data_IF_305316845399
#
_entry.id   IF_305316845399
#
_cell.length_a   1.000
_cell.length_b   1.000
_cell.length_c   1.000
_cell.angle_alpha   90.00
_cell.angle_beta   90.00
_cell.angle_gamma   90.00
#
_symmetry.space_group_name_H-M   'P 1'
#
loop_
_entity.id
_entity.type
_entity.pdbx_description
1 polymer ?
#
# COMPACT_ATOMS: atom_id res chain seq x y z
N UNK A 1 -0.89 14.09 -14.29
CA UNK A 1 -1.05 13.76 -12.88
C UNK A 1 -0.81 14.60 -12.74
N UNK A 2 -1.96 15.41 -11.27
CA UNK A 2 -2.16 16.04 -10.40
C UNK A 2 -1.13 16.56 -9.32
N UNK A 3 -0.29 15.37 -8.75
CA UNK A 3 -0.11 15.14 -7.47
C UNK A 3 1.40 15.26 -7.51
N UNK A 4 2.15 16.10 -6.79
CA UNK A 4 3.57 16.19 -6.11
C UNK A 4 4.45 14.54 -6.08
N UNK A 5 5.39 13.92 -6.86
CA UNK A 5 6.26 12.43 -6.13
C UNK A 5 6.03 12.21 -5.06
N UNK A 6 6.16 13.30 -3.75
CA UNK A 6 6.00 12.79 -2.62
C UNK A 6 4.97 12.61 -1.93
N UNK A 7 4.11 13.17 -2.47
CA UNK A 7 2.51 12.32 -1.84
C UNK A 7 1.89 11.44 -2.09
N UNK A 8 2.71 11.11 -4.19
CA UNK A 8 2.30 9.70 -4.17
C UNK A 8 3.17 8.19 -3.63
N UNK A 9 4.31 9.22 -3.17
CA UNK A 9 5.25 8.08 -2.34
C UNK A 9 4.52 7.82 -1.00
N UNK A 10 4.36 9.00 -0.24
CA UNK A 10 3.65 9.39 1.03
C UNK A 10 2.64 8.23 1.20
N UNK A 11 1.00 8.42 0.67
CA UNK A 11 0.13 7.91 0.33
C UNK A 11 0.73 6.24 0.30
N UNK A 12 1.61 5.89 -0.95
CA UNK A 12 1.73 4.41 -1.06
C UNK A 12 2.44 3.76 0.37
N UNK A 13 3.13 4.64 0.77
CA UNK A 13 4.04 4.23 1.98
C UNK A 13 2.93 3.83 3.27
N UNK A 14 1.97 4.94 3.63
CA UNK A 14 0.88 4.89 4.60
C UNK A 14 -0.08 3.44 4.22
N UNK A 15 -0.49 3.10 3.05
CA UNK A 15 -1.52 2.29 2.36
C UNK A 15 -0.46 1.12 2.38
N UNK A 16 0.64 0.53 2.44
CA UNK A 16 1.27 0.11 2.84
C UNK A 16 1.78 -0.64 3.91
N UNK A 17 1.93 0.56 5.28
CA UNK A 17 2.52 0.22 6.53
C UNK A 17 1.03 -0.39 7.37
N UNK A 18 -0.24 0.22 6.49
CA UNK A 18 -1.49 -0.22 7.37
C UNK A 18 -1.59 -1.62 6.43
N UNK A 19 -1.46 -2.11 5.16
CA UNK A 19 -1.48 -3.37 4.70
C UNK A 19 -0.54 -4.46 5.13
N UNK A 20 0.61 -4.02 6.01
CA UNK A 20 1.44 -4.95 6.89
C UNK A 20 1.08 -5.59 8.04
N UNK A 21 0.63 -4.51 8.75
CA UNK A 21 -0.34 -4.42 10.17
C UNK A 21 -1.32 -4.89 10.04
N UNK A 22 -2.41 -4.98 8.81
CA UNK A 22 -3.90 -5.99 8.46
C UNK A 22 -3.41 -7.37 8.37
N UNK A 23 -2.42 -7.81 7.80
CA UNK A 23 -1.27 -8.71 7.32
C UNK A 23 -0.98 -9.44 8.54
N UNK A 24 -0.43 -9.03 9.43
CA UNK A 24 -0.07 -9.35 10.84
C UNK A 24 -1.02 -9.91 11.78
N UNK A 25 -2.16 -9.21 11.49
CA UNK A 25 -3.31 -9.14 12.48
C UNK A 25 -4.00 -10.99 11.73
N UNK A 26 -4.48 -10.93 10.64
CA UNK A 26 -4.51 -11.70 9.95
C UNK A 26 -3.67 -13.01 9.94
N UNK A 27 -2.69 -13.05 10.30
CA UNK A 27 -1.95 -14.01 11.02
C UNK A 27 -1.60 -14.96 12.15
N UNK A 28 -2.30 -13.78 13.13
CA UNK A 28 -2.37 -13.83 14.25
C UNK A 28 -3.59 -14.25 15.02
N UNK A 29 -4.71 -13.78 14.29
CA UNK A 29 -6.11 -13.61 14.70
C UNK A 29 -6.67 -14.70 14.13
N UNK A 30 -7.88 -15.32 14.55
CA UNK A 30 -8.68 -16.20 13.55
C UNK A 30 -9.10 -15.64 12.72
N UNK A 31 -9.45 -15.93 11.01
CA UNK A 31 -10.21 -14.95 10.51
C UNK A 31 -11.46 -14.77 10.52
N UNK A 32 -12.15 -13.85 11.00
CA UNK A 32 -13.07 -13.45 11.26
C UNK A 32 -13.92 -12.36 9.78
N UNK A 33 -13.04 -12.27 9.13
CA UNK A 33 -13.39 -11.57 7.73
C UNK A 33 -12.86 -12.49 6.36
N UNK A 34 -12.87 -13.26 6.12
CA UNK A 34 -12.34 -13.73 4.57
C UNK A 34 -12.35 -12.87 3.79
N UNK A 35 -12.98 -11.86 3.51
CA UNK A 35 -13.08 -11.14 2.35
C UNK A 35 -12.23 -9.68 2.50
N UNK A 36 -10.84 -9.37 3.77
CA UNK A 36 -10.56 -8.36 3.98
C UNK A 36 -9.28 -9.33 3.10
N UNK A 37 -8.84 -10.46 3.04
CA UNK A 37 -7.37 -11.02 2.38
C UNK A 37 -7.27 -10.43 0.65
N UNK A 38 -8.77 -10.36 -0.33
CA UNK A 38 -8.52 -9.81 -1.33
C UNK A 38 -8.31 -8.29 -1.47
N UNK A 39 -8.77 -7.80 -0.44
CA UNK A 39 -8.55 -6.29 -0.48
C UNK A 39 -7.22 -5.77 0.31
N UNK A 40 -7.21 -6.47 1.23
CA UNK A 40 -5.66 -6.07 1.86
C UNK A 40 -4.56 -5.94 0.57
N UNK A 41 -4.51 -7.47 -0.33
CA UNK A 41 -3.82 -8.04 -1.27
C UNK A 41 -3.86 -6.92 -2.48
N UNK A 42 -5.33 -6.49 -2.68
CA UNK A 42 -5.29 -5.43 -3.77
C UNK A 42 -4.54 -4.01 -3.77
N UNK A 43 -5.17 -3.72 -2.19
CA UNK A 43 -4.68 -2.47 -1.57
C UNK A 43 -3.15 -2.14 -1.42
N UNK A 44 -2.08 -3.54 -1.06
CA UNK A 44 -0.55 -4.11 -1.01
C UNK A 44 -0.07 -3.32 -2.73
N UNK A 45 -0.78 -4.10 -3.54
CA UNK A 45 -0.61 -3.62 -5.22
C UNK A 45 -0.38 -2.57 -5.33
N UNK A 46 -1.38 -1.47 -5.42
CA UNK A 46 -1.82 -0.49 -5.18
C UNK A 46 -0.86 0.35 -4.75
N UNK A 47 -0.58 0.37 -3.17
CA UNK A 47 0.37 0.97 -2.64
C UNK A 47 1.59 0.67 -3.20
N UNK A 48 2.52 -0.46 -3.39
CA UNK A 48 3.81 -0.68 -4.05
C UNK A 48 3.41 0.21 -5.25
N UNK A 49 2.69 -0.11 -6.09
CA UNK A 49 2.83 1.03 -7.52
C UNK A 49 2.83 2.03 -7.21
N UNK A 50 2.13 2.88 -6.39
CA UNK A 50 2.42 4.22 -5.44
C UNK A 50 3.55 4.55 -5.23
N UNK A 51 4.65 4.27 -4.80
CA UNK A 51 5.95 4.01 -4.26
C UNK A 51 6.58 3.66 -5.35
N UNK A 52 6.48 3.34 -5.93
CA UNK A 52 7.11 2.82 -7.10
C UNK A 52 7.10 3.67 -8.33
N UNK A 53 6.06 4.34 -8.49
CA UNK A 53 5.56 5.52 -9.37
C UNK A 53 6.49 6.79 -8.88
N UNK A 54 6.02 7.26 -7.35
CA UNK A 54 6.47 7.95 -6.88
C UNK A 54 8.03 8.49 -6.82
N UNK A 55 8.51 7.32 -6.55
CA UNK A 55 10.07 7.15 -6.69
C UNK A 55 10.86 7.18 -7.85
N UNK A 56 10.28 6.62 -8.79
CA UNK A 56 10.59 6.77 -10.55
C UNK A 56 10.13 8.46 -10.68
N UNK A 57 9.31 9.22 -10.33
CA UNK A 57 9.03 10.35 -10.95
C UNK A 57 9.94 11.42 -10.00
N UNK A 58 10.61 10.85 -8.88
CA UNK A 58 11.89 11.38 -8.53
C UNK A 58 12.87 11.55 -8.85
N UNK A 59 13.59 10.23 -9.00
CA UNK A 59 14.75 9.68 -10.13
C UNK A 59 14.76 10.36 -11.45
N UNK A 60 13.39 10.19 -12.26
CA UNK A 60 14.09 11.17 -13.29
C UNK A 60 13.49 12.54 -13.43
N UNK A 61 13.08 13.58 -12.66
CA UNK A 61 12.42 14.75 -12.66
C UNK A 61 13.82 15.32 -12.04
#
# INVERSE_FOLDING_TARGET
MIWPWWVQAMLGAAGLSWCLDTWAKLRTRPPWAPGLIPVTAGLTIVSLALISVGLWRWATG
#
